data_IF_818235248852
#
_entry.id   IF_818235248852
#
_cell.length_a   1.000
_cell.length_b   1.000
_cell.length_c   1.000
_cell.angle_alpha   90.00
_cell.angle_beta   90.00
_cell.angle_gamma   90.00
#
_symmetry.space_group_name_H-M   'P 1'
#
loop_
_entity.id
_entity.type
_entity.pdbx_description
1 polymer ?
#
# COMPACT_ATOMS: atom_id res chain seq x y z
N UNK A 1 1.28 -3.17 -7.50
CA UNK A 1 0.78 -4.06 -7.94
C UNK A 1 -0.14 -3.60 -8.62
N UNK A 2 -0.88 -4.59 -9.71
CA UNK A 2 -2.05 -4.24 -10.74
C UNK A 2 -3.02 -5.39 -9.83
N UNK A 3 -4.67 -4.78 -9.71
CA UNK A 3 -5.91 -5.44 -9.91
C UNK A 3 -6.15 -5.43 -10.98
N UNK A 4 -7.49 -6.32 -11.37
CA UNK A 4 -7.95 -6.75 -12.01
C UNK A 4 -9.05 -5.39 -12.81
N UNK A 5 -9.73 -4.29 -11.96
CA UNK A 5 -9.92 -3.09 -12.39
C UNK A 5 -9.27 -2.15 -13.47
N UNK A 6 -7.90 -2.38 -13.37
CA UNK A 6 -7.29 -1.66 -14.83
C UNK A 6 -6.62 -0.36 -13.93
N UNK A 7 -6.60 -0.51 -12.23
CA UNK A 7 -5.81 0.20 -11.88
C UNK A 7 -4.34 -0.59 -11.48
N UNK A 8 -3.31 0.99 -10.71
CA UNK A 8 -2.39 0.15 -10.33
C UNK A 8 -1.74 1.08 -9.29
N UNK A 9 -1.27 0.62 -8.08
CA UNK A 9 -1.08 1.20 -7.36
C UNK A 9 0.53 0.89 -7.27
N UNK A 10 1.12 2.09 -7.03
CA UNK A 10 2.54 2.71 -6.73
C UNK A 10 2.77 3.26 -5.24
N UNK A 11 4.32 2.77 -4.69
CA UNK A 11 5.01 3.80 -3.58
C UNK A 11 5.46 4.32 -4.35
N UNK A 12 5.92 5.79 -3.21
CA UNK A 12 7.06 6.81 -3.97
C UNK A 12 7.83 6.97 -3.08
N UNK A 13 8.98 8.02 -3.31
CA UNK A 13 9.86 7.75 -1.88
C UNK A 13 9.36 9.42 -1.56
N UNK A 14 8.42 10.26 -2.20
CA UNK A 14 8.00 11.51 -1.23
C UNK A 14 6.75 11.10 -0.71
N UNK A 15 6.80 9.92 -0.05
CA UNK A 15 6.18 9.60 1.33
C UNK A 15 4.79 9.32 0.88
N UNK A 16 4.35 9.16 -1.01
CA UNK A 16 3.02 9.20 -0.88
C UNK A 16 2.54 7.89 -1.70
N UNK A 17 1.84 7.25 -1.77
CA UNK A 17 1.13 6.28 -2.33
C UNK A 17 0.19 6.47 -3.66
N UNK A 18 0.37 6.37 -5.05
CA UNK A 18 -0.11 7.26 -5.80
C UNK A 18 -1.20 5.71 -6.69
N UNK A 19 -2.59 6.03 -6.82
CA UNK A 19 -3.29 4.93 -7.27
C UNK A 19 -3.41 5.70 -9.40
N UNK A 20 -2.79 4.63 -10.39
CA UNK A 20 -2.88 5.25 -11.88
C UNK A 20 -4.17 4.34 -12.06
N UNK A 21 -4.64 4.96 -13.08
CA UNK A 21 -6.17 4.48 -13.97
C UNK A 21 -5.46 3.79 -15.56
N UNK A 22 -5.06 2.94 -16.04
CA UNK A 22 -4.39 2.15 -17.29
C UNK A 22 -5.68 2.97 -18.43
N UNK A 23 -6.69 3.22 -18.19
CA UNK A 23 -7.73 3.33 -19.37
C UNK A 23 -7.96 4.69 -19.68
N UNK A 24 -7.39 5.51 -18.70
CA UNK A 24 -7.49 6.90 -19.49
C UNK A 24 -6.38 7.25 -20.36
N UNK A 25 -6.85 7.69 -21.21
CA UNK A 25 -6.45 7.74 -22.71
C UNK A 25 -4.93 9.28 -22.89
N UNK A 26 -5.08 10.15 -21.40
CA UNK A 26 -4.57 11.66 -21.51
C UNK A 26 -3.68 10.63 -20.93
N UNK A 27 -2.06 11.28 -21.36
CA UNK A 27 -1.13 11.53 -20.13
C UNK A 27 -1.11 12.15 -18.93
N UNK A 28 -1.63 13.35 -18.77
CA UNK A 28 -2.66 14.02 -17.84
C UNK A 28 -3.25 13.10 -16.57
N UNK A 29 -3.80 12.41 -17.32
CA UNK A 29 -5.09 12.06 -16.61
C UNK A 29 -4.89 10.45 -15.88
N UNK A 30 -3.68 10.28 -15.87
CA UNK A 30 -2.95 9.04 -15.54
C UNK A 30 -3.42 9.17 -13.54
N UNK A 31 -3.06 9.95 -13.21
CA UNK A 31 -2.99 9.80 -11.54
C UNK A 31 -4.46 9.85 -11.08
N UNK A 32 -5.60 9.02 -10.81
CA UNK A 32 -6.94 9.34 -9.92
C UNK A 32 -7.27 9.67 -8.48
N UNK A 33 -5.80 9.01 -7.82
CA UNK A 33 -5.57 9.50 -6.17
C UNK A 33 -4.32 9.31 -5.56
N UNK A 34 -4.11 10.42 -4.78
CA UNK A 34 -3.09 10.10 -4.15
C UNK A 34 -3.25 10.45 -2.71
N UNK A 35 -2.54 9.20 -2.00
CA UNK A 35 -2.48 9.21 -0.53
C UNK A 35 -1.49 9.80 0.39
N UNK A 36 -1.89 10.29 1.46
CA UNK A 36 -0.54 11.53 2.01
C UNK A 36 -0.63 10.88 3.26
N UNK A 37 -0.47 10.27 4.14
CA UNK A 37 -0.01 9.58 5.46
C UNK A 37 0.96 8.92 5.96
N UNK A 38 2.03 8.78 5.23
CA UNK A 38 3.00 8.06 5.20
C UNK A 38 3.85 9.90 5.45
N UNK A 39 4.82 9.27 7.19
CA UNK A 39 5.79 10.49 7.13
C UNK A 39 7.39 10.47 6.62
N UNK A 40 7.22 9.18 6.26
CA UNK A 40 8.46 8.27 5.73
C UNK A 40 8.47 7.81 4.07
N UNK A 41 9.72 7.12 3.36
CA UNK A 41 9.26 7.25 2.37
C UNK A 41 9.04 5.39 1.99
N UNK A 42 7.80 5.47 1.68
CA UNK A 42 7.14 4.41 1.05
C UNK A 42 7.35 3.35 0.29
N UNK A 43 8.12 2.16 1.16
CA UNK A 43 8.89 0.91 0.49
C UNK A 43 8.52 -0.10 -0.62
N UNK A 44 7.11 0.06 -0.10
CA UNK A 44 6.41 -1.03 -0.91
C UNK A 44 4.34 -0.85 -1.09
N UNK A 45 3.99 -1.54 -1.90
CA UNK A 45 2.60 -1.79 -1.55
C UNK A 45 1.74 -2.79 -2.66
N UNK A 46 0.64 -3.13 -1.87
CA UNK A 46 0.06 -4.30 -2.29
C UNK A 46 -1.48 -4.04 -2.15
N UNK A 47 -1.74 -5.08 -3.17
CA UNK A 47 -3.39 -5.10 -3.14
C UNK A 47 -4.08 -6.02 -2.04
N UNK A 48 -4.89 -6.03 -1.44
CA UNK A 48 -5.62 -7.26 -0.90
C UNK A 48 -6.59 -7.74 -1.86
N UNK A 49 -6.55 -9.43 -2.19
CA UNK A 49 -6.53 -10.35 -2.88
C UNK A 49 -8.30 -9.93 -2.91
N UNK A 50 -8.55 -10.03 -1.77
CA UNK A 50 -10.14 -10.32 -1.02
C UNK A 50 -10.98 -9.15 -1.63
N UNK A 51 -10.45 -8.05 -1.59
CA UNK A 51 -11.04 -6.24 -1.75
C UNK A 51 -10.39 -5.76 -3.07
N UNK A 52 -10.70 -5.56 -3.72
CA UNK A 52 -10.65 -4.65 -5.02
C UNK A 52 -10.65 -3.33 -4.50
N UNK A 53 -10.90 -3.02 -3.30
CA UNK A 53 -10.78 -1.47 -3.26
C UNK A 53 -9.87 -1.19 -1.87
N UNK A 54 -9.11 -2.01 -1.75
CA UNK A 54 -7.96 -2.31 -0.73
C UNK A 54 -7.18 -2.30 -0.83
N UNK A 55 -6.21 -1.42 -0.53
CA UNK A 55 -4.03 -1.87 -0.10
C UNK A 55 -3.54 -1.67 0.71
N UNK A 56 -2.73 -1.89 0.63
CA UNK A 56 -1.59 -2.12 2.19
C UNK A 56 -0.31 -1.48 1.34
N UNK A 57 0.19 -0.56 2.59
CA UNK A 57 1.44 0.03 2.25
C UNK A 57 2.50 0.03 3.15
N UNK A 58 3.53 -0.15 3.25
CA UNK A 58 4.72 -0.14 4.30
C UNK A 58 5.60 0.90 4.00
N UNK A 59 6.00 1.72 4.90
CA UNK A 59 7.42 2.54 4.80
C UNK A 59 8.52 2.22 5.77
N UNK A 60 9.49 3.36 5.35
CA UNK A 60 10.59 3.65 6.48
C UNK A 60 10.43 3.35 7.50
N UNK A 61 9.30 3.95 8.29
CA UNK A 61 9.13 4.48 9.86
C UNK A 61 8.23 2.92 10.00
N UNK A 62 8.48 1.94 9.58
CA UNK A 62 8.50 0.78 9.76
C UNK A 62 7.13 0.65 9.69
N UNK A 63 6.17 1.85 9.70
CA UNK A 63 4.37 1.25 9.53
C UNK A 63 4.15 0.89 8.33
N UNK A 64 3.22 0.14 8.65
CA UNK A 64 2.04 -0.32 7.34
C UNK A 64 0.85 0.11 7.78
N UNK A 65 0.41 0.92 6.26
CA UNK A 65 -1.11 1.83 6.65
C UNK A 65 -1.92 0.74 5.59
N UNK A 66 -3.21 0.45 5.89
CA UNK A 66 -4.13 -0.47 4.81
C UNK A 66 -5.21 0.86 4.40
N UNK A 67 -5.45 1.23 3.28
CA UNK A 67 -6.33 1.81 2.44
C UNK A 67 -7.28 1.60 1.76
N UNK A 68 -8.28 2.37 2.06
CA UNK A 68 -9.39 2.43 1.17
C UNK A 68 -9.16 3.41 -0.37
N UNK A 69 -9.69 2.81 -1.18
CA UNK A 69 -9.25 3.86 -2.70
C UNK A 69 -10.59 4.62 -2.85
N UNK A 70 -11.47 4.63 -2.42
CA UNK A 70 -12.57 5.40 -2.61
C UNK A 70 -12.60 6.13 -1.63
N UNK A 71 -11.79 6.27 -0.04
CA UNK A 71 -11.76 7.28 1.07
C UNK A 71 -9.62 7.96 0.89
N UNK A 72 -10.18 9.21 1.34
CA UNK A 72 -8.66 9.86 1.11
C UNK A 72 -8.10 9.61 2.33
N UNK A 73 -8.88 8.83 3.61
CA UNK A 73 -8.00 8.79 4.71
C UNK A 73 -7.52 6.89 4.92
N UNK A 74 -6.48 6.83 5.54
CA UNK A 74 -6.11 5.33 5.68
C UNK A 74 -7.10 4.68 6.48
N UNK A 75 -7.58 3.63 6.67
CA UNK A 75 -8.38 2.60 7.31
C UNK A 75 -7.71 2.04 8.76
N UNK A 76 -6.57 1.68 8.45
CA UNK A 76 -5.36 1.60 10.22
C UNK A 76 -4.13 1.78 9.67
N UNK A 77 -3.53 2.13 10.72
CA UNK A 77 -2.21 2.51 10.75
C UNK A 77 -1.71 1.51 11.59
N UNK A 78 -0.60 0.43 11.36
CA UNK A 78 -0.25 -0.60 12.36
C UNK A 78 1.25 -0.14 12.25
N UNK A 79 2.20 -0.50 13.62
CA UNK A 79 3.36 -0.72 13.92
C UNK A 79 3.97 -2.22 13.72
N UNK A 80 4.00 -2.24 11.82
CA UNK A 80 4.97 -3.67 11.59
C UNK A 80 5.96 -3.87 12.43
N UNK A 81 7.24 -2.68 12.05
CA UNK A 81 8.32 -3.61 12.04
C UNK A 81 9.11 -2.07 12.97
N UNK A 82 10.00 -2.60 13.92
CA UNK A 82 10.55 -1.62 14.74
C UNK A 82 11.94 -1.32 13.84
N UNK A 83 11.76 -0.30 12.65
CA UNK A 83 13.03 0.57 12.24
C UNK A 83 12.15 0.10 10.51
N UNK A 84 12.89 0.39 9.64
CA UNK A 84 12.77 0.43 8.28
C UNK A 84 11.99 -1.26 7.84
N UNK A 85 10.66 -0.97 7.33
CA UNK A 85 10.05 -1.42 6.81
C UNK A 85 10.42 -1.78 5.62
N UNK A 86 10.77 -3.02 5.05
CA UNK A 86 11.55 -2.99 3.75
C UNK A 86 10.69 -3.33 2.24
N UNK A 87 9.70 -4.59 2.37
CA UNK A 87 8.91 -4.97 1.54
C UNK A 87 7.81 -5.54 2.42
N UNK A 88 6.56 -5.99 1.22
CA UNK A 88 4.96 -6.21 1.34
C UNK A 88 4.99 -7.21 0.36
N UNK A 89 4.02 -8.09 0.75
CA UNK A 89 3.20 -9.17 -0.31
C UNK A 89 1.99 -9.55 0.32
N UNK A 90 1.02 -9.75 -0.39
CA UNK A 90 -0.04 -10.46 0.09
C UNK A 90 -0.21 -11.75 -0.84
N UNK A 91 -1.21 -12.64 -0.32
CA UNK A 91 -1.38 -14.15 -0.66
C UNK A 91 -2.66 -14.44 0.03
N UNK A 92 -3.75 -14.73 -0.39
CA UNK A 92 -5.09 -14.93 0.11
C UNK A 92 -5.59 -13.14 0.68
N UNK A 93 -6.01 -14.22 2.09
CA UNK A 93 -6.33 -13.23 3.07
C UNK A 93 -5.11 -12.29 3.45
N UNK A 94 -4.35 -12.85 3.79
CA UNK A 94 -2.92 -12.34 4.03
C UNK A 94 -1.91 -11.83 3.80
N UNK A 95 -1.56 -10.50 4.57
CA UNK A 95 -0.39 -9.88 3.86
C UNK A 95 0.86 -10.14 4.96
N UNK A 96 1.83 -9.93 4.20
CA UNK A 96 3.37 -10.29 4.82
C UNK A 96 4.19 -9.31 4.66
N UNK A 97 4.84 -8.52 5.54
CA UNK A 97 5.74 -7.65 5.57
C UNK A 97 7.17 -8.08 6.15
N UNK A 98 8.32 -7.65 5.41
CA UNK A 98 9.50 -7.83 5.88
C UNK A 98 10.45 -6.33 6.76
N UNK A 99 11.21 -6.55 7.18
CA UNK A 99 11.94 -5.13 8.00
C UNK A 99 13.31 -5.72 8.64
N UNK A 100 13.79 -4.37 8.65
CA UNK A 100 15.46 -4.25 8.91
C UNK A 100 15.61 -4.72 10.50
N UNK A 101 14.55 -4.91 11.01
CA UNK A 101 14.53 -5.87 12.42
C UNK A 101 14.65 -7.36 12.23
N UNK A 102 14.72 -7.59 11.22
CA UNK A 102 15.31 -9.09 10.77
C UNK A 102 13.47 -10.01 11.05
N UNK A 103 12.72 -9.38 10.80
CA UNK A 103 11.33 -10.27 11.29
C UNK A 103 10.65 -9.82 9.98
N UNK A 104 9.71 -11.37 9.87
CA UNK A 104 8.78 -11.24 8.60
C UNK A 104 7.30 -11.24 9.59
N UNK A 105 6.34 -10.56 9.55
CA UNK A 105 5.50 -10.29 10.17
C UNK A 105 4.12 -11.00 9.02
N UNK A 106 3.02 -11.43 9.60
CA UNK A 106 2.03 -11.25 9.08
C UNK A 106 0.61 -10.86 9.74
N UNK A 107 0.09 -10.20 9.04
CA UNK A 107 -1.41 -9.50 9.49
C UNK A 107 -2.71 -9.85 8.50
N UNK A 108 -3.25 -10.18 8.82
CA UNK A 108 -5.36 -10.23 8.28
C UNK A 108 -5.47 -9.07 8.61
N UNK A 109 -6.15 -8.59 7.87
CA UNK A 109 -7.24 -7.45 7.53
C UNK A 109 -8.59 -7.70 7.42
N UNK A 110 -9.01 -8.78 7.63
CA UNK A 110 -10.62 -9.64 7.53
C UNK A 110 -11.17 -8.56 9.05
N UNK A 111 -12.26 -8.83 9.03
CA UNK A 111 -13.52 -8.10 10.65
C UNK A 111 -14.11 -9.31 10.28
#
# INVERSE_FOLDING_TARGET
GSHTSGLVATSHPDHRVRLWDRRSSSDSALVRTSLHSHKEWVSGVTWLPDNPFQIVSICHGGLAKCWDIRSSLPLFTLQAHQGKGLCISSSGSNVWTGGEDGKLKSFNFQK
#
